data_IF_958722328378
#
_entry.id   IF_958722328378
#
_cell.length_a   1.000
_cell.length_b   1.000
_cell.length_c   1.000
_cell.angle_alpha   90.00
_cell.angle_beta   90.00
_cell.angle_gamma   90.00
#
_symmetry.space_group_name_H-M   'P 1'
#
loop_
_entity.id
_entity.type
_entity.pdbx_description
1 polymer ?
#
# COMPACT_ATOMS: atom_id res chain seq x y z
N UNK A 1 -6.35 -35.37 11.42
CA UNK A 1 -7.77 -33.83 11.86
C UNK A 1 -6.41 -32.61 12.70
N UNK A 2 -6.26 -32.64 13.21
CA UNK A 2 -5.74 -31.57 13.87
C UNK A 2 -4.54 -30.65 13.06
N UNK A 3 -3.96 -31.72 12.90
CA UNK A 3 -2.57 -31.46 11.60
C UNK A 3 -3.33 -30.90 9.95
N UNK A 4 -4.14 -31.08 10.08
CA UNK A 4 -4.97 -31.12 8.40
C UNK A 4 -5.83 -29.79 8.65
N UNK A 5 -6.45 -29.68 9.45
CA UNK A 5 -7.27 -28.61 10.46
C UNK A 5 -6.02 -26.80 9.62
N UNK A 6 -4.92 -27.24 10.50
CA UNK A 6 -4.52 -26.29 10.90
C UNK A 6 -3.51 -26.14 9.22
N UNK A 7 -3.27 -27.06 8.57
CA UNK A 7 -3.03 -27.12 6.98
C UNK A 7 -3.94 -25.78 6.26
N UNK A 8 -4.85 -26.58 6.26
CA UNK A 8 -6.87 -25.81 5.68
C UNK A 8 -6.36 -24.68 6.38
N UNK A 9 -6.35 -24.06 7.62
CA UNK A 9 -6.32 -22.82 7.95
C UNK A 9 -5.27 -21.90 7.48
N UNK A 10 -3.66 -22.24 7.07
CA UNK A 10 -2.48 -21.75 6.65
C UNK A 10 -3.23 -21.48 5.03
N UNK A 11 -3.61 -21.98 4.40
CA UNK A 11 -4.02 -22.26 2.97
C UNK A 11 -4.87 -21.13 2.96
N UNK A 12 -6.04 -20.81 4.04
CA UNK A 12 -7.06 -19.56 3.69
C UNK A 12 -6.61 -18.40 4.41
N UNK A 13 -4.92 -18.08 5.14
CA UNK A 13 -4.52 -17.14 5.80
C UNK A 13 -5.44 -17.05 7.31
N UNK A 14 -6.09 -17.95 7.63
CA UNK A 14 -7.22 -17.98 8.69
C UNK A 14 -6.23 -18.27 9.93
N UNK A 15 -7.05 -18.23 11.28
CA UNK A 15 -6.76 -19.00 12.12
C UNK A 15 -7.23 -20.00 12.71
N UNK A 16 -6.58 -21.20 13.45
CA UNK A 16 -7.19 -22.35 13.64
C UNK A 16 -7.17 -22.59 15.09
N UNK A 17 -8.30 -22.70 15.78
CA UNK A 17 -8.42 -23.15 17.40
C UNK A 17 -9.74 -24.29 17.14
N UNK A 18 -8.85 -25.66 18.03
CA UNK A 18 -10.24 -26.69 18.46
C UNK A 18 -10.48 -26.19 19.60
N UNK A 19 -11.82 -26.30 20.26
CA UNK A 19 -12.67 -26.05 20.61
C UNK A 19 -13.78 -26.95 21.13
N UNK A 20 -14.53 -27.59 22.41
CA UNK A 20 -15.21 -28.36 22.60
C UNK A 20 -16.06 -27.47 23.58
N UNK A 21 -17.75 -27.43 23.10
CA UNK A 21 -18.32 -26.56 23.82
C UNK A 21 -18.83 -27.67 25.15
N UNK A 22 -19.22 -29.04 24.75
CA UNK A 22 -19.39 -29.85 25.94
C UNK A 22 -19.08 -30.25 27.30
N UNK A 23 -17.20 -29.48 27.46
CA UNK A 23 -16.36 -29.35 28.53
C UNK A 23 -15.63 -28.02 28.77
N UNK A 24 -16.47 -27.11 27.49
CA UNK A 24 -16.09 -25.93 27.97
C UNK A 24 -14.40 -25.78 27.75
N UNK A 25 -13.77 -26.34 26.49
CA UNK A 25 -12.77 -25.99 26.27
C UNK A 25 -12.51 -25.24 25.14
N UNK A 26 -11.51 -24.15 25.35
CA UNK A 26 -11.20 -22.79 23.90
C UNK A 26 -12.30 -22.10 23.46
N UNK A 27 -13.65 -22.34 24.51
CA UNK A 27 -14.52 -21.24 23.97
C UNK A 27 -14.49 -19.93 24.26
N UNK A 28 -13.51 -18.89 25.23
CA UNK A 28 -13.33 -17.80 25.77
C UNK A 28 -12.10 -17.47 25.37
N UNK A 29 -11.15 -19.00 24.80
CA UNK A 29 -10.21 -18.35 23.97
C UNK A 29 -10.11 -17.52 22.14
N UNK A 30 -11.44 -18.87 22.08
CA UNK A 30 -12.58 -18.37 20.32
C UNK A 30 -12.50 -17.25 20.19
N UNK A 31 -13.45 -17.09 21.13
CA UNK A 31 -14.29 -15.81 21.32
C UNK A 31 -13.78 -14.18 21.52
N UNK A 32 -12.34 -14.25 22.58
CA UNK A 32 -11.53 -13.47 23.02
C UNK A 32 -10.63 -13.06 21.62
N UNK A 33 -10.56 -14.01 20.94
CA UNK A 33 -9.14 -13.85 19.89
C UNK A 33 -10.07 -13.64 18.45
N UNK A 34 -11.44 -14.06 18.50
CA UNK A 34 -12.29 -13.74 17.35
C UNK A 34 -12.48 -11.82 16.96
N UNK A 35 -12.90 -11.56 18.64
CA UNK A 35 -12.87 -10.02 18.84
C UNK A 35 -12.05 -9.58 18.33
N UNK A 36 -10.69 -9.93 19.03
CA UNK A 36 -9.19 -9.20 18.72
C UNK A 36 -8.75 -9.16 17.52
N UNK A 37 -9.23 -10.11 16.79
CA UNK A 37 -8.87 -9.87 15.31
C UNK A 37 -10.18 -9.22 14.15
N UNK A 38 -11.30 -8.96 14.81
CA UNK A 38 -12.38 -8.15 14.41
C UNK A 38 -11.36 -6.53 14.49
N UNK A 39 -11.09 -6.18 15.43
CA UNK A 39 -10.30 -4.83 15.77
C UNK A 39 -9.14 -4.80 14.87
N UNK A 40 -8.14 -5.61 15.39
CA UNK A 40 -6.39 -5.43 14.32
C UNK A 40 -7.10 -5.08 13.15
N UNK A 41 -8.43 -6.11 12.03
CA UNK A 41 -8.55 -5.53 10.81
C UNK A 41 -8.89 -4.56 10.41
N UNK A 42 -9.57 -4.08 11.69
CA UNK A 42 -10.58 -2.75 11.48
C UNK A 42 -9.35 -1.42 11.57
N UNK A 43 -8.11 -1.61 11.96
CA UNK A 43 -7.22 -0.59 12.66
C UNK A 43 -6.29 -0.54 11.23
N UNK A 44 -6.31 -1.77 10.85
CA UNK A 44 -5.26 -1.80 9.78
C UNK A 44 -5.65 -1.50 8.48
N UNK A 45 -7.25 -1.45 8.10
CA UNK A 45 -8.05 -1.20 7.28
C UNK A 45 -7.53 0.35 7.29
N UNK A 46 -8.06 1.05 8.41
CA UNK A 46 -7.81 2.79 8.66
C UNK A 46 -6.56 2.95 8.38
N UNK A 47 -5.49 2.34 8.93
CA UNK A 47 -3.92 2.91 8.74
C UNK A 47 -3.45 2.65 6.97
N UNK A 48 -4.40 1.73 6.60
CA UNK A 48 -3.86 1.76 5.56
C UNK A 48 -4.51 2.62 4.51
N UNK A 49 -6.07 2.96 4.33
CA UNK A 49 -6.71 4.28 3.96
C UNK A 49 -5.89 5.20 4.11
N UNK A 50 -5.14 5.48 5.30
CA UNK A 50 -4.71 7.34 5.59
C UNK A 50 -3.44 7.08 5.14
N UNK A 51 -2.75 5.72 4.68
CA UNK A 51 -1.26 5.76 4.08
C UNK A 51 -1.35 6.15 2.59
N UNK A 52 -2.36 5.75 2.10
CA UNK A 52 -3.49 6.04 0.71
C UNK A 52 -3.66 7.36 0.59
N UNK A 53 -4.41 7.78 1.49
CA UNK A 53 -4.80 9.56 1.23
C UNK A 53 -3.45 10.24 1.14
N UNK A 54 -2.14 10.17 2.02
CA UNK A 54 -0.86 10.76 2.14
C UNK A 54 -0.43 10.78 1.01
N UNK A 55 -0.42 9.69 0.12
CA UNK A 55 0.35 9.14 -1.24
C UNK A 55 -0.51 10.12 -1.98
N UNK A 56 -1.14 10.00 -2.17
CA UNK A 56 -2.35 10.47 -3.61
C UNK A 56 -2.08 11.84 -2.93
N UNK A 57 -2.72 13.07 -1.99
CA UNK A 57 -2.24 13.75 -1.58
C UNK A 57 -0.98 14.55 -1.97
N UNK A 58 0.24 13.81 -2.12
CA UNK A 58 1.76 14.15 -2.37
C UNK A 58 1.54 14.15 -3.56
N UNK A 59 1.02 13.76 -4.59
CA UNK A 59 1.02 13.49 -6.06
C UNK A 59 0.35 14.49 -6.48
N UNK A 60 -0.84 15.24 -6.34
CA UNK A 60 -1.27 16.23 -6.22
C UNK A 60 -0.48 17.45 -6.31
N UNK A 61 -0.22 17.30 -5.29
CA UNK A 61 0.77 19.13 -5.03
C UNK A 61 1.92 18.92 -6.14
N UNK A 62 2.42 17.83 -6.46
CA UNK A 62 3.88 17.59 -7.72
C UNK A 62 2.94 18.28 -8.50
N UNK A 63 1.42 17.66 -8.92
CA UNK A 63 1.22 18.28 -10.78
C UNK A 63 0.85 19.68 -10.38
N UNK A 64 0.10 20.16 -9.25
CA UNK A 64 0.08 21.57 -9.29
C UNK A 64 1.10 22.40 -9.59
N UNK A 65 2.06 22.22 -8.97
CA UNK A 65 3.51 22.74 -9.25
C UNK A 65 4.13 22.78 -10.33
N UNK A 66 3.87 21.79 -11.45
CA UNK A 66 4.33 21.50 -12.79
C UNK A 66 3.13 22.19 -13.71
N UNK A 67 2.22 23.04 -13.42
CA UNK A 67 1.51 23.69 -14.69
C UNK A 67 2.49 24.79 -14.57
N UNK A 68 3.09 25.28 -16.12
CA UNK A 68 4.03 26.33 -16.74
C UNK A 68 2.90 27.63 -15.95
N UNK A 69 3.48 28.48 -15.08
CA UNK A 69 3.44 29.87 -15.42
C UNK A 69 3.12 30.11 -16.84
N UNK A 70 2.28 30.94 -17.20
CA UNK A 70 2.12 31.68 -18.64
C UNK A 70 3.22 33.03 -18.24
N UNK A 71 4.37 33.06 -19.39
CA UNK A 71 5.08 33.98 -19.26
C UNK A 71 4.22 35.16 -20.33
N UNK A 72 4.02 35.91 -19.62
CA UNK A 72 3.54 37.12 -19.90
C UNK A 72 4.29 37.83 -20.81
N UNK A 73 3.60 37.49 -22.33
CA UNK A 73 4.20 38.06 -23.27
C UNK A 73 4.99 39.60 -23.20
N UNK A 74 6.37 39.60 -23.35
CA UNK A 74 6.79 41.02 -23.31
C UNK A 74 6.17 41.92 -25.17
N UNK A 75 6.49 42.80 -25.40
CA UNK A 75 5.97 43.38 -26.88
C UNK A 75 6.71 43.28 -27.88
N UNK A 76 6.02 42.82 -29.16
CA UNK A 76 7.27 42.62 -29.93
C UNK A 76 7.84 43.91 -30.68
N UNK A 77 9.92 43.51 -31.11
CA UNK A 77 10.24 44.19 -31.81
C UNK A 77 9.82 43.80 -33.05
N UNK A 78 10.39 44.96 -34.39
CA UNK A 78 9.98 44.82 -35.62
C UNK A 78 10.97 43.66 -36.28
N UNK A 79 10.78 43.23 -37.79
CA UNK A 79 11.31 42.40 -38.49
C UNK A 79 12.45 42.37 -38.41
N UNK A 80 13.44 41.18 -38.57
CA UNK A 80 13.72 41.06 -39.76
C UNK A 80 14.34 39.15 -39.09
N UNK A 81 15.03 38.35 -40.57
CA UNK A 81 15.12 37.27 -40.18
C UNK A 81 15.48 36.22 -39.42
N UNK A 82 14.79 35.00 -39.90
CA UNK A 82 15.33 33.31 -39.64
C UNK A 82 15.46 32.64 -38.46
N UNK A 83 14.38 31.65 -38.51
CA UNK A 83 14.62 31.02 -37.04
C UNK A 83 14.40 29.59 -37.58
N UNK A 84 15.54 28.53 -37.31
CA UNK A 84 15.26 27.00 -36.72
C UNK A 84 15.79 26.86 -35.54
N UNK A 85 14.95 25.82 -35.09
CA UNK A 85 14.31 25.71 -33.57
C UNK A 85 16.08 24.70 -32.89
N UNK A 86 16.19 25.28 -32.24
CA UNK A 86 17.46 24.34 -31.40
C UNK A 86 16.75 23.68 -30.04
N UNK A 87 16.11 22.60 -31.08
CA UNK A 87 15.37 21.49 -29.33
C UNK A 87 16.31 21.30 -28.21
N UNK A 88 16.36 22.11 -27.05
CA UNK A 88 16.89 21.96 -25.85
C UNK A 88 16.65 20.56 -25.42
N UNK A 89 17.68 19.56 -25.52
CA UNK A 89 17.39 18.25 -24.88
C UNK A 89 17.08 18.68 -23.59
N UNK A 90 15.85 18.03 -23.31
CA UNK A 90 15.11 17.66 -21.76
C UNK A 90 15.60 16.35 -21.82
N UNK A 91 17.40 15.76 -20.91
CA UNK A 91 17.40 14.55 -20.45
C UNK A 91 16.18 14.33 -19.39
N UNK A 92 15.43 13.17 -19.59
CA UNK A 92 14.36 13.26 -19.16
C UNK A 92 15.26 11.89 -17.65
N UNK A 93 14.43 12.58 -16.01
CA UNK A 93 14.96 12.23 -15.45
C UNK A 93 15.25 10.57 -15.04
N UNK A 94 16.65 10.13 -14.85
CA UNK A 94 17.16 8.46 -14.89
C UNK A 94 16.12 8.04 -13.85
N UNK A 95 15.46 7.08 -13.83
CA UNK A 95 14.74 6.96 -12.32
C UNK A 95 14.94 5.44 -12.16
N UNK A 96 16.02 5.55 -11.34
CA UNK A 96 16.74 4.66 -10.47
C UNK A 96 15.79 3.59 -9.99
N UNK A 97 15.41 2.20 -11.29
CA UNK A 97 14.92 1.23 -11.18
C UNK A 97 15.00 0.53 -10.12
N UNK A 98 16.15 0.37 -9.00
CA UNK A 98 16.65 -0.06 -7.78
C UNK A 98 14.91 0.20 -6.49
N UNK A 99 14.47 1.10 -6.83
CA UNK A 99 13.45 1.37 -4.77
C UNK A 99 11.96 0.46 -6.23
N UNK A 100 11.71 0.31 -7.02
CA UNK A 100 10.47 -0.26 -7.56
C UNK A 100 10.38 -1.89 -7.14
N UNK A 101 10.63 -2.34 -7.04
CA UNK A 101 11.06 -4.25 -6.89
C UNK A 101 10.92 -4.45 -5.61
N UNK A 102 11.34 -3.36 -4.81
CA UNK A 102 11.42 -3.52 -3.36
C UNK A 102 10.11 -3.42 -2.86
N UNK A 103 9.05 -2.21 -3.82
CA UNK A 103 7.47 -2.43 -3.59
C UNK A 103 6.72 -3.15 -4.37
N UNK A 104 7.24 -4.09 -4.92
CA UNK A 104 6.50 -5.34 -5.41
C UNK A 104 6.69 -6.70 -4.33
N UNK A 105 8.00 -6.88 -3.80
CA UNK A 105 8.51 -7.68 -2.94
C UNK A 105 7.18 -7.57 -1.29
N UNK A 106 7.25 -6.66 -1.11
CA UNK A 106 6.50 -5.85 -0.12
C UNK A 106 4.70 -6.82 0.20
N UNK A 107 4.40 -6.84 -1.27
CA UNK A 107 3.28 -7.63 -1.42
C UNK A 107 2.87 -9.61 -0.54
N UNK A 108 4.05 -9.52 -0.02
CA UNK A 108 3.80 -10.89 0.92
C UNK A 108 3.68 -10.31 1.99
N UNK A 109 3.06 -9.28 2.50
CA UNK A 109 2.54 -8.71 4.18
C UNK A 109 1.28 -9.73 4.09
N UNK A 110 1.89 -11.59 4.89
CA UNK A 110 1.24 -12.33 5.71
C UNK A 110 0.91 -11.17 6.93
N UNK A 111 -0.31 -10.86 7.27
CA UNK A 111 -0.98 -9.95 8.40
C UNK A 111 -0.16 -10.68 9.42
N UNK A 112 0.84 -9.69 10.56
CA UNK A 112 1.04 -10.05 11.48
C UNK A 112 -0.06 -10.55 12.07
N UNK A 113 -1.26 -10.62 12.42
CA UNK A 113 -2.33 -11.55 13.06
C UNK A 113 -2.36 -12.77 12.65
N UNK A 114 -1.52 -13.33 11.64
CA UNK A 114 -1.26 -14.79 10.85
C UNK A 114 -0.25 -15.13 11.64
N UNK A 115 1.03 -14.76 12.03
CA UNK A 115 1.95 -15.27 12.68
C UNK A 115 2.28 -15.90 13.47
N UNK A 116 0.97 -16.51 14.29
CA UNK A 116 1.39 -16.91 15.45
C UNK A 116 -0.39 -17.83 15.20
N UNK A 117 -0.13 -18.64 14.13
CA UNK A 117 -1.62 -19.82 13.09
C UNK A 117 -2.23 -20.59 14.36
N UNK A 118 -0.83 -21.00 15.30
CA UNK A 118 -1.41 -21.66 16.49
C UNK A 118 -1.13 -20.65 17.55
N UNK A 119 -2.30 -20.84 18.33
CA UNK A 119 -2.40 -20.23 19.94
C UNK A 119 -2.34 -21.25 20.97
N UNK A 120 -1.20 -21.12 21.65
CA UNK A 120 -0.87 -22.07 23.22
C UNK A 120 -1.47 -23.63 22.71
#
# INVERSE_FOLDING_TARGET
MVSEGKALATSYECKFIETSVGINHNVDELLVGLLTQIRLKQQHAAARAERQRKRNGSRKTRNRARSPKEIEEPPPPPASAASTPRKRTRLSASVKVRGLLGRVWARDSKSKSCENLHVL
#
